data_IF_194393285202
#
_entry.id   IF_194393285202
#
_cell.length_a   1.000
_cell.length_b   1.000
_cell.length_c   1.000
_cell.angle_alpha   90.00
_cell.angle_beta   90.00
_cell.angle_gamma   90.00
#
_symmetry.space_group_name_H-M   'P 1'
#
loop_
_entity.id
_entity.type
_entity.pdbx_description
1 polymer ?
#
# COMPACT_ATOMS: atom_id res chain seq x y z
N UNK A 1 0.21 17.89 -9.35
CA UNK A 1 0.01 16.34 -9.03
C UNK A 1 -0.82 15.78 -7.62
N UNK A 2 -1.87 16.11 -7.42
CA UNK A 2 -2.54 15.53 -6.46
C UNK A 2 -2.39 14.19 -5.92
N UNK A 3 -1.46 14.17 -4.48
CA UNK A 3 -0.69 12.92 -4.16
C UNK A 3 -1.65 12.26 -3.50
N UNK A 4 -2.24 11.26 -4.22
CA UNK A 4 -3.26 9.94 -3.68
C UNK A 4 -2.97 9.65 -2.43
N UNK A 5 -3.84 10.18 -1.50
CA UNK A 5 -3.96 9.34 0.00
C UNK A 5 -4.15 8.31 0.08
N UNK A 6 -3.54 7.28 0.83
CA UNK A 6 -3.61 5.73 0.96
C UNK A 6 -3.71 5.86 2.44
N UNK A 7 -4.69 4.51 3.03
CA UNK A 7 -4.48 3.96 4.48
C UNK A 7 -3.76 2.59 4.01
N UNK A 8 -3.19 2.16 5.09
CA UNK A 8 -2.35 1.07 4.97
C UNK A 8 -2.11 0.56 5.91
N UNK A 9 -2.16 -1.15 6.68
CA UNK A 9 -1.69 -1.72 7.75
C UNK A 9 -1.12 -3.26 7.17
N UNK A 10 -0.96 -3.95 8.13
CA UNK A 10 0.14 -5.46 8.13
C UNK A 10 -1.07 -5.81 8.83
N UNK A 11 -1.20 -6.82 7.90
CA UNK A 11 -2.03 -8.68 8.74
C UNK A 11 -1.36 -9.34 8.97
N UNK A 12 -0.67 -9.42 9.93
CA UNK A 12 0.24 -10.42 10.47
C UNK A 12 -0.18 -11.70 10.51
N UNK A 13 -1.62 -12.17 10.45
CA UNK A 13 -2.37 -13.85 10.59
C UNK A 13 -2.03 -13.92 9.02
N UNK A 14 -1.96 -13.02 7.70
CA UNK A 14 -2.21 -13.56 6.21
C UNK A 14 -0.62 -13.04 6.11
N UNK A 15 0.36 -12.60 6.42
CA UNK A 15 1.34 -11.64 6.05
C UNK A 15 1.14 -11.12 4.77
N UNK A 16 -0.19 -10.04 4.92
CA UNK A 16 -0.49 -9.45 4.06
C UNK A 16 -0.18 -7.51 4.26
N UNK A 17 -0.44 -7.12 3.34
CA UNK A 17 -0.44 -5.55 3.72
C UNK A 17 -1.84 -5.07 2.83
N UNK A 18 -2.58 -4.62 3.53
CA UNK A 18 -4.28 -3.91 3.03
C UNK A 18 -4.03 -2.72 2.78
N UNK A 19 -4.01 -2.00 1.45
CA UNK A 19 -4.01 -0.41 1.46
C UNK A 19 -5.76 0.06 0.70
N UNK A 20 -5.83 0.73 1.46
CA UNK A 20 -7.19 1.45 0.91
C UNK A 20 -6.74 3.18 0.27
N UNK A 21 -7.39 3.10 -0.90
CA UNK A 21 -7.00 4.88 -1.28
C UNK A 21 -8.35 5.70 -0.77
N UNK A 22 -8.07 6.79 -0.20
CA UNK A 22 -8.78 7.11 0.89
C UNK A 22 -9.91 7.93 -0.07
N UNK A 23 -9.33 8.83 -1.52
CA UNK A 23 -10.46 9.40 -2.40
C UNK A 23 -11.59 8.72 -3.01
N UNK A 24 -10.66 7.76 -3.41
CA UNK A 24 -11.76 6.67 -4.14
C UNK A 24 -12.17 5.38 -2.98
N UNK A 25 -12.02 5.61 -2.68
CA UNK A 25 -12.85 4.31 -1.29
C UNK A 25 -12.05 2.83 -1.82
N UNK A 26 -11.50 3.01 -2.57
CA UNK A 26 -10.59 1.41 -3.70
C UNK A 26 -9.56 0.82 -2.18
N UNK A 27 -9.95 -0.38 -2.56
CA UNK A 27 -8.46 -1.36 -1.56
C UNK A 27 -7.85 -2.39 -2.74
N UNK A 28 -6.91 -2.50 -2.33
CA UNK A 28 -6.01 -3.24 -2.48
C UNK A 28 -4.94 -4.09 -1.51
N UNK A 29 -5.09 -5.56 -1.96
CA UNK A 29 -4.23 -6.66 -0.94
C UNK A 29 -2.62 -6.72 -1.70
N UNK A 30 -1.46 -6.60 -0.83
CA UNK A 30 -0.52 -6.83 -1.08
C UNK A 30 -0.12 -8.13 -0.38
N UNK A 31 -0.06 -9.36 -0.89
CA UNK A 31 0.10 -10.96 -0.75
C UNK A 31 1.55 -11.19 -1.04
N UNK A 32 2.21 -11.77 -0.30
CA UNK A 32 3.65 -12.33 -0.68
C UNK A 32 4.61 -11.49 0.18
N UNK A 33 6.34 -12.43 0.05
CA UNK A 33 6.65 -11.87 0.59
C UNK A 33 7.68 -10.56 0.11
N UNK A 34 7.94 -10.88 -1.41
CA UNK A 34 8.81 -9.91 -2.00
C UNK A 34 7.51 -8.80 -2.47
N UNK A 35 6.28 -8.63 -2.46
CA UNK A 35 5.45 -7.70 -2.74
C UNK A 35 5.20 -6.61 -1.30
N UNK A 36 5.41 -7.20 -0.57
CA UNK A 36 5.70 -6.91 0.92
C UNK A 36 6.58 -6.48 1.03
N UNK A 37 7.50 -7.09 1.08
CA UNK A 37 9.18 -6.52 1.50
C UNK A 37 8.90 -5.02 0.78
N UNK A 38 8.96 -5.26 -0.71
CA UNK A 38 8.78 -3.79 -1.74
C UNK A 38 8.15 -3.03 -1.04
N UNK A 39 6.88 -3.04 -0.57
CA UNK A 39 6.15 -1.76 0.21
C UNK A 39 6.51 -1.31 1.09
N UNK A 40 7.09 -2.38 2.08
CA UNK A 40 7.96 -1.98 3.27
C UNK A 40 8.67 -1.05 3.15
N UNK A 41 9.82 -1.11 2.02
CA UNK A 41 10.80 -0.32 1.64
C UNK A 41 10.81 0.67 1.55
N UNK A 42 9.64 0.77 0.27
CA UNK A 42 9.00 2.48 0.24
C UNK A 42 8.75 3.11 0.51
N UNK A 43 8.09 2.77 1.25
CA UNK A 43 7.58 3.66 3.01
C UNK A 43 8.56 3.55 4.39
N UNK A 44 9.47 3.12 3.86
CA UNK A 44 10.68 3.36 5.05
C UNK A 44 9.68 2.50 6.35
N UNK A 45 8.89 1.66 6.72
CA UNK A 45 8.39 1.23 7.59
C UNK A 45 8.50 -0.45 8.11
N UNK A 46 9.13 -0.75 9.33
CA UNK A 46 8.71 -2.18 9.05
C UNK A 46 7.28 -3.04 9.25
N UNK A 47 7.40 -4.23 9.43
CA UNK A 47 6.15 -4.65 9.77
C UNK A 47 5.11 -4.70 11.00
N UNK A 48 6.23 -4.19 12.25
CA UNK A 48 6.09 -3.92 13.59
C UNK A 48 5.07 -2.77 13.59
N UNK A 49 5.65 -1.66 13.00
CA UNK A 49 5.43 -0.59 12.40
C UNK A 49 4.09 -0.11 11.84
N UNK A 50 3.51 -1.54 10.93
CA UNK A 50 2.34 -1.00 10.25
C UNK A 50 1.24 -2.58 10.75
N UNK A 51 1.77 -2.59 12.36
CA UNK A 51 0.46 -3.37 13.09
C UNK A 51 -0.98 -2.31 13.21
N UNK A 52 -0.48 -0.91 12.96
CA UNK A 52 -1.61 -0.37 13.04
C UNK A 52 -1.79 0.33 12.05
N UNK A 53 -3.14 1.26 11.21
CA UNK A 53 -3.20 1.64 10.37
C UNK A 53 -2.38 2.52 10.04
N UNK A 54 -1.77 3.04 9.22
CA UNK A 54 -0.86 3.76 8.57
C UNK A 54 -1.41 4.67 7.92
N UNK A 55 -1.11 6.01 7.32
CA UNK A 55 -1.34 7.10 6.24
C UNK A 55 -0.19 7.13 5.52
N UNK A 56 -0.94 7.58 3.90
CA UNK A 56 0.82 7.98 3.60
C UNK A 56 0.14 8.19 2.25
N UNK A 57 1.13 8.81 1.46
CA UNK A 57 0.91 8.77 -0.28
C UNK A 57 1.38 7.47 -1.38
N UNK A 58 -0.01 7.35 -2.35
CA UNK A 58 0.27 6.27 -3.54
C UNK A 58 1.99 6.47 -4.01
N UNK A 59 2.98 6.08 -2.86
CA UNK A 59 4.37 6.06 -3.94
C UNK A 59 4.45 5.13 -4.71
N UNK A 60 3.75 3.72 -4.93
CA UNK A 60 4.43 2.68 -5.73
C UNK A 60 3.22 2.78 -7.03
N UNK A 61 2.02 4.05 -7.12
CA UNK A 61 1.10 3.94 -7.92
C UNK A 61 0.23 2.84 -7.92
N UNK A 62 0.10 2.12 -6.99
CA UNK A 62 -0.60 0.77 -6.84
C UNK A 62 -2.54 1.79 -6.94
N UNK A 63 -2.71 2.77 -7.30
CA UNK A 63 -4.34 3.29 -7.52
C UNK A 63 -4.14 3.93 -9.08
N UNK A 64 -2.60 3.95 -9.69
CA UNK A 64 -2.72 4.91 -10.93
C UNK A 64 -3.32 4.19 -11.90
N UNK A 65 -3.80 5.10 -12.91
CA UNK A 65 -4.66 3.91 -13.91
C UNK A 65 -3.46 3.61 -14.64
N UNK A 66 -2.68 2.56 -14.74
CA UNK A 66 -2.21 2.10 -16.21
C UNK A 66 -2.97 2.69 -17.38
N UNK A 67 -2.04 3.48 -17.65
CA UNK A 67 -2.11 3.84 -19.26
C UNK A 67 -0.52 2.82 -19.69
N UNK A 68 -1.83 1.37 -20.18
CA UNK A 68 -0.94 0.68 -20.80
C UNK A 68 -1.03 1.83 -22.40
N UNK A 69 -0.13 2.52 -22.50
CA UNK A 69 0.39 2.73 -23.83
C UNK A 69 0.43 1.48 -24.44
N UNK A 70 -0.25 1.14 -25.80
CA UNK A 70 0.04 0.37 -26.98
C UNK A 70 0.14 1.72 -28.07
#
# INVERSE_FOLDING_TARGET
MEKAEIRFWHDQSKDQIHVIHIPSGRTKTLKGKKKVGRFLQAYQVSRDDCKRVRRGNDRLGLFKRKLFGK
#
